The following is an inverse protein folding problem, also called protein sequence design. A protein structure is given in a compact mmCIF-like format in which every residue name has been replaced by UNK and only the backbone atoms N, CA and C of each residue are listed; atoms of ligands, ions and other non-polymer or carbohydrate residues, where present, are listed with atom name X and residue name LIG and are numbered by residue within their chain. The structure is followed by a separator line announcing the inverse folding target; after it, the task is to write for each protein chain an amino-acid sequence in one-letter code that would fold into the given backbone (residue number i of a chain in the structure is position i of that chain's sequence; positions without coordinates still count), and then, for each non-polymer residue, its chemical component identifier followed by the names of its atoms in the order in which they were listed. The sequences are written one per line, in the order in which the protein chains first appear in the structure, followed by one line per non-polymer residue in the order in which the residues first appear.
data_IF_142473804997
#
_entry.id   IF_142473804997
#
_cell.length_a   1.000
_cell.length_b   1.000
_cell.length_c   1.000
_cell.angle_alpha   90.00
_cell.angle_beta   90.00
_cell.angle_gamma   90.00
#
_symmetry.space_group_name_H-M   'P 1'
#
loop_
_entity.id
_entity.type
_entity.pdbx_description
1 polymer ?
#
# COMPACT_ATOMS: atom_id res chain seq x y z
N UNK A 1 -8.09 -15.20 15.80
CA UNK A 1 -7.82 -14.75 14.61
C UNK A 1 -6.93 -13.23 15.09
N UNK A 2 -5.50 -13.27 14.54
CA UNK A 2 -4.86 -12.42 15.91
C UNK A 2 -5.09 -10.86 15.09
N UNK A 3 -5.52 -10.57 16.49
CA UNK A 3 -5.73 -8.73 16.31
C UNK A 3 -4.73 -7.97 15.67
N UNK A 4 -3.44 -8.32 15.55
CA UNK A 4 -2.73 -8.43 15.34
C UNK A 4 -2.67 -7.93 13.89
N UNK A 5 -3.08 -8.61 12.60
CA UNK A 5 -3.09 -9.43 11.31
C UNK A 5 -4.32 -7.91 10.40
N UNK A 6 -5.08 -8.13 11.57
CA UNK A 6 -6.21 -7.16 11.17
C UNK A 6 -5.67 -5.48 11.21
N UNK A 7 -5.01 -5.29 12.09
CA UNK A 7 -4.42 -3.83 12.41
C UNK A 7 -3.35 -4.06 11.25
N UNK A 8 -2.62 -4.73 10.56
CA UNK A 8 -1.38 -4.62 9.87
C UNK A 8 -2.09 -4.46 8.53
N UNK A 9 -3.35 -5.42 8.32
CA UNK A 9 -4.05 -4.92 7.30
C UNK A 9 -4.89 -3.99 6.99
N UNK A 10 -5.42 -2.83 8.22
CA UNK A 10 -6.17 -1.89 8.67
C UNK A 10 -4.97 -0.24 7.74
N UNK A 11 -3.97 -0.67 8.44
CA UNK A 11 -3.05 0.22 8.49
C UNK A 11 -2.07 0.05 7.22
N UNK A 12 -1.83 -0.60 6.48
CA UNK A 12 -1.83 -1.54 5.24
C UNK A 12 -2.69 -0.01 3.86
N UNK A 13 -3.67 -0.65 4.08
CA UNK A 13 -5.06 0.16 3.37
C UNK A 13 -4.82 1.48 3.30
N UNK A 14 -5.09 1.73 4.75
CA UNK A 14 -4.68 3.11 5.27
C UNK A 14 -3.51 3.74 4.22
N UNK A 15 -2.60 3.35 4.27
CA UNK A 15 -1.34 3.85 3.83
C UNK A 15 -1.50 4.10 2.27
N UNK A 16 -1.98 3.00 1.62
CA UNK A 16 -1.80 2.62 0.14
C UNK A 16 -2.54 3.74 -0.17
N UNK A 17 -4.07 3.87 0.20
CA UNK A 17 -5.22 4.81 -0.32
C UNK A 17 -5.03 5.88 0.02
N UNK A 18 -4.46 6.49 1.25
CA UNK A 18 -4.13 8.04 1.53
C UNK A 18 -2.95 8.73 0.35
N UNK A 19 -1.83 7.53 0.04
CA UNK A 19 -1.20 8.10 -1.49
C UNK A 19 -1.79 8.23 -2.44
N UNK A 20 -2.98 7.47 -2.81
CA UNK A 20 -3.23 7.45 -4.15
C UNK A 20 -4.54 8.92 -4.75
N UNK A 21 -4.83 9.82 -4.00
CA UNK A 21 -5.44 10.80 -4.11
C UNK A 21 -4.02 12.47 -3.65
N UNK A 22 -3.16 12.13 -2.97
CA UNK A 22 -2.39 12.81 -2.90
C UNK A 22 -0.84 12.59 -3.87
N UNK A 23 -0.92 11.92 -4.71
CA UNK A 23 0.07 11.49 -5.74
C UNK A 23 -0.58 12.65 -7.26
N UNK A 24 -1.97 12.18 -7.19
CA UNK A 24 -2.50 12.85 -8.35
C UNK A 24 -2.41 14.62 -7.92
N UNK A 25 -3.01 14.77 -6.46
CA UNK A 25 -2.72 16.45 -6.57
C UNK A 25 -1.39 17.10 -5.94
N UNK A 26 -0.72 16.51 -6.34
CA UNK A 26 0.91 16.46 -6.02
C UNK A 26 2.01 16.59 -7.68
N UNK A 27 1.21 16.32 -8.33
CA UNK A 27 1.36 15.59 -9.81
C UNK A 27 0.91 17.30 -10.90
N UNK A 28 -0.54 17.50 -10.30
CA UNK A 28 -1.61 18.46 -11.16
C UNK A 28 -0.96 19.52 -10.64
N UNK A 29 -0.21 20.40 -9.45
CA UNK A 29 0.46 21.16 -9.32
C UNK A 29 1.36 21.94 -10.35
N UNK A 30 2.23 20.79 -10.80
CA UNK A 30 3.13 21.12 -11.84
C UNK A 30 3.03 20.50 -13.09
N UNK A 31 2.09 19.60 -13.32
CA UNK A 31 1.71 19.40 -14.66
C UNK A 31 0.22 20.13 -15.09
N UNK A 32 0.39 20.87 -16.25
CA UNK A 32 -0.57 21.38 -16.95
C UNK A 32 -1.54 20.27 -17.89
N UNK A 33 -1.05 19.50 -18.61
CA UNK A 33 -1.27 18.24 -19.78
C UNK A 33 -2.14 16.92 -18.56
N UNK A 34 -3.50 17.41 -18.90
CA UNK A 34 -4.21 16.30 -18.36
C UNK A 34 -3.84 14.88 -19.17
N UNK A 35 -3.56 14.87 -20.08
CA UNK A 35 -3.21 13.62 -20.75
C UNK A 35 -1.64 13.23 -19.71
N UNK A 36 -0.89 13.69 -20.22
CA UNK A 36 0.64 13.54 -19.08
C UNK A 36 0.10 13.18 -17.62
N UNK A 37 -0.64 13.69 -16.97
CA UNK A 37 -1.32 12.92 -15.60
C UNK A 37 -1.96 11.70 -15.54
N UNK A 38 -2.66 11.84 -16.71
CA UNK A 38 -3.49 10.38 -16.27
C UNK A 38 -2.30 8.98 -17.29
N UNK A 39 -1.38 9.30 -17.54
CA UNK A 39 -0.81 8.62 -18.21
C UNK A 39 0.47 8.13 -17.13
N UNK A 40 0.61 9.38 -16.36
CA UNK A 40 1.46 8.58 -14.91
C UNK A 40 0.87 8.28 -14.03
N UNK A 41 -0.67 8.51 -13.90
CA UNK A 41 -1.36 8.27 -12.69
C UNK A 41 -1.83 6.68 -12.95
N UNK A 42 -1.85 5.98 -14.37
CA UNK A 42 -2.30 5.16 -14.86
C UNK A 42 -1.00 3.50 -14.09
N UNK A 43 0.32 4.38 -14.03
CA UNK A 43 1.44 3.81 -13.78
C UNK A 43 1.02 2.51 -12.21
N UNK A 44 0.56 3.42 -11.42
CA UNK A 44 -0.06 2.79 -9.97
C UNK A 44 -0.72 1.66 -9.85
N UNK A 45 -1.75 1.80 -11.73
CA UNK A 45 -2.72 -0.04 -11.65
C UNK A 45 -1.72 -0.41 -12.52
N UNK A 46 -1.26 0.10 -13.43
CA UNK A 46 -0.53 -1.05 -14.75
C UNK A 46 0.12 -1.87 -13.86
N UNK A 47 1.01 -1.14 -13.28
CA UNK A 47 1.97 -2.17 -12.85
C UNK A 47 1.97 -3.02 -12.43
N UNK A 48 1.43 -2.97 -11.13
CA UNK A 48 0.77 -4.23 -10.41
C UNK A 48 -0.08 -5.22 -11.14
N UNK A 49 -0.95 -4.73 -11.99
CA UNK A 49 -1.27 -5.74 -13.06
C UNK A 49 -0.89 -6.13 -13.54
N UNK A 50 0.27 -6.11 -13.91
CA UNK A 50 1.46 -7.03 -14.81
C UNK A 50 1.84 -7.50 -14.22
N UNK A 51 2.28 -7.64 -12.81
CA UNK A 51 3.27 -7.95 -11.87
C UNK A 51 2.91 -8.48 -10.87
N UNK A 52 1.32 -9.15 -11.19
CA UNK A 52 0.44 -9.66 -10.00
C UNK A 52 0.58 -11.19 -10.10
N UNK A 53 0.89 -11.99 -11.35
CA UNK A 53 1.17 -13.15 -11.57
C UNK A 53 2.44 -13.52 -11.25
N UNK A 54 3.48 -12.80 -11.55
CA UNK A 54 4.78 -13.14 -11.18
C UNK A 54 5.35 -13.13 -9.79
N UNK A 55 4.91 -11.48 -9.36
CA UNK A 55 4.99 -11.68 -7.84
C UNK A 55 4.54 -12.89 -7.15
N UNK A 56 2.96 -13.43 -7.87
CA UNK A 56 2.10 -14.36 -7.18
C UNK A 56 3.69 -15.66 -6.77
N UNK A 57 3.79 -16.16 -8.41
CA UNK A 57 4.47 -17.64 -8.50
C UNK A 57 5.82 -17.25 -7.51
N UNK A 58 6.31 -16.26 -7.28
CA UNK A 58 7.35 -15.78 -6.36
C UNK A 58 7.21 -15.81 -4.96
N UNK A 59 5.92 -15.09 -4.97
CA UNK A 59 5.66 -15.12 -3.30
C UNK A 59 5.30 -17.09 -2.92
N UNK A 60 4.74 -17.64 -3.69
CA UNK A 60 4.39 -19.37 -2.95
C UNK A 60 5.86 -19.88 -3.08
N UNK A 61 7.25 -19.31 -3.46
CA UNK A 61 8.47 -19.79 -2.71
C UNK A 61 9.38 -19.40 -1.71
N UNK A 62 8.82 -17.88 -1.85
CA UNK A 62 9.56 -17.58 -0.80
C UNK A 62 8.79 -17.41 0.38
N UNK A 63 7.27 -17.23 0.27
CA UNK A 63 6.05 -17.62 1.69
C UNK A 63 6.20 -16.38 2.26
N UNK A 64 5.31 -16.00 2.88
CA UNK A 64 4.04 -14.70 3.44
C UNK A 64 4.86 -14.31 4.91
N UNK A 65 5.97 -14.79 4.84
CA UNK A 65 6.93 -14.42 6.23
C UNK A 65 8.36 -13.36 6.02
N UNK A 66 8.44 -13.71 4.76
CA UNK A 66 9.44 -13.45 4.15
C UNK A 66 8.93 -11.75 3.26
N UNK A 67 7.89 -12.22 2.63
CA UNK A 67 7.15 -10.81 1.57
C UNK A 67 6.77 -9.60 2.54
N UNK A 68 6.21 -10.39 3.65
CA UNK A 68 5.32 -9.01 4.25
C UNK A 68 6.50 -7.79 4.79
N UNK A 69 7.84 -8.06 5.48
CA UNK A 69 8.19 -7.09 6.01
C UNK A 69 9.14 -6.52 4.63
N UNK A 70 9.71 -7.15 3.39
CA UNK A 70 9.99 -6.76 2.55
C UNK A 70 9.06 -5.63 1.60
N UNK A 71 7.63 -5.75 1.64
CA UNK A 71 6.64 -5.04 0.97
C UNK A 71 6.79 -4.18 1.85
N UNK A 72 6.46 -4.15 3.09
CA UNK A 72 5.93 -2.86 4.18
C UNK A 72 7.59 -2.12 4.00
N UNK A 73 9.44 -2.53 3.98
CA UNK A 73 10.28 -2.10 3.75
C UNK A 73 10.01 -0.93 2.25
N UNK A 74 9.96 -1.65 1.29
CA UNK A 74 9.44 -1.10 -0.04
C UNK A 74 8.37 0.29 0.09
N UNK A 75 7.38 0.18 0.84
CA UNK A 75 6.26 1.00 0.86
C UNK A 75 7.01 2.00 1.84
N UNK A 76 7.94 1.98 2.78
CA UNK A 76 8.43 2.78 3.88
C UNK A 76 9.33 3.54 2.74
N UNK A 77 10.39 2.67 2.29
CA UNK A 77 11.07 3.47 1.09
C UNK A 77 10.12 4.40 0.37
N UNK A 78 9.16 3.85 -0.43
CA UNK A 78 8.34 4.67 -1.36
C UNK A 78 8.04 6.16 -0.65
N UNK A 79 7.77 5.75 0.57
CA UNK A 79 7.28 7.06 1.43
C UNK A 79 8.46 8.30 1.78
N UNK A 80 9.36 7.45 1.70
CA UNK A 80 10.66 8.84 1.93
C UNK A 80 11.17 9.73 0.84
N UNK A 81 10.69 8.52 -0.40
CA UNK A 81 11.02 9.24 -1.87
C UNK A 81 9.92 10.18 -2.38
N UNK A 82 8.72 10.00 -1.57
CA UNK A 82 7.62 10.61 -1.92
C UNK A 82 7.93 12.20 -0.93
N UNK A 83 8.22 12.10 -0.10
CA UNK A 83 8.28 13.22 0.90
C UNK A 83 9.53 13.86 0.65
N UNK A 84 10.58 13.34 0.29
CA UNK A 84 11.82 13.79 -0.14
C UNK A 84 11.64 15.09 -1.67
N UNK A 85 10.89 14.38 -2.55
CA UNK A 85 10.40 14.93 -3.76
C UNK A 85 9.84 15.95 -3.55
N UNK A 86 8.23 16.18 -2.48
CA UNK A 86 7.99 17.45 -2.10
C UNK A 86 8.89 18.18 -1.64
N UNK A 87 9.55 18.29 -1.10
CA UNK A 87 10.83 18.89 -0.25
C UNK A 87 12.02 19.56 -0.77
N UNK A 88 12.49 18.64 -1.69
CA UNK A 88 13.77 19.11 -2.86
C UNK A 88 12.34 19.96 -3.65
N UNK A 89 13.33 21.39 -4.37
CA UNK A 89 13.38 21.98 -5.35
C UNK A 89 13.90 21.67 -7.12
N UNK A 90 13.19 20.19 -6.89
CA UNK A 90 13.74 19.21 -8.32
C UNK A 90 13.41 20.05 -9.51
N UNK A 91 13.92 19.87 -10.61
CA UNK A 91 13.59 20.52 -11.70
C UNK A 91 12.27 19.29 -12.36
N UNK A 92 11.56 19.67 -13.52
CA UNK A 92 10.38 19.48 -13.44
C UNK A 92 10.57 18.04 -13.74
N UNK A 93 11.57 17.51 -14.96
CA UNK A 93 12.01 16.35 -15.24
C UNK A 93 12.05 15.11 -13.92
N UNK A 94 13.24 15.75 -13.06
CA UNK A 94 13.57 15.36 -12.04
C UNK A 94 12.48 14.69 -11.05
N UNK A 95 11.77 15.70 -10.92
CA UNK A 95 10.32 15.46 -9.93
C UNK A 95 9.73 14.77 -10.47
N UNK A 96 8.93 14.39 -12.04
CA UNK A 96 8.07 13.02 -12.29
C UNK A 96 8.98 12.03 -12.59
N UNK A 97 10.63 12.28 -12.46
CA UNK A 97 11.04 10.33 -12.38
C UNK A 97 11.09 10.01 -11.29
N UNK A 98 11.56 10.80 -10.03
CA UNK A 98 11.24 10.70 -8.76
C UNK A 98 10.06 9.89 -7.82
N UNK A 99 8.89 10.79 -8.39
CA UNK A 99 7.28 10.46 -8.10
C UNK A 99 7.08 9.12 -8.76
N UNK A 100 7.76 8.58 -10.39
CA UNK A 100 7.27 7.52 -10.98
C UNK A 100 8.36 6.40 -10.31
N UNK A 101 9.53 6.80 -9.79
CA UNK A 101 10.24 5.66 -8.83
C UNK A 101 9.30 5.49 -7.30
N UNK A 102 8.80 6.44 -6.84
CA UNK A 102 7.81 6.14 -5.71
C UNK A 102 6.68 5.20 -5.93
N UNK A 103 6.42 5.86 -7.20
CA UNK A 103 4.83 4.81 -7.24
C UNK A 103 5.20 3.28 -7.61
N UNK A 104 6.36 3.18 -8.55
CA UNK A 104 7.11 1.74 -8.61
C UNK A 104 6.75 0.97 -7.52
N UNK A 105 7.72 1.40 -6.66
CA UNK A 105 8.13 0.96 -5.54
C UNK A 105 7.00 0.99 -4.24
N UNK A 106 5.70 1.92 -4.45
CA UNK A 106 4.82 1.51 -3.72
C UNK A 106 3.59 0.63 -4.31
N UNK A 107 3.85 0.05 -5.47
CA UNK A 107 2.99 -0.80 -6.41
C UNK A 107 3.85 -2.02 -6.22
N UNK A 108 5.04 -2.40 -5.97
CA UNK A 108 5.81 -3.63 -5.86
C UNK A 108 4.91 -3.73 -3.71
N UNK A 109 5.50 -2.91 -3.32
CA UNK A 109 4.69 -2.71 -1.73
C UNK A 109 3.62 -3.60 -1.83
N UNK A 110 2.80 -2.95 -2.38
CA UNK A 110 1.32 -3.26 -2.34
C UNK A 110 1.08 -4.72 -2.91
N UNK A 111 1.96 -5.16 -4.15
CA UNK A 111 1.24 -6.60 -4.25
C UNK A 111 2.18 -7.56 -3.30
N UNK A 112 3.53 -7.11 -3.29
CA UNK A 112 3.87 -8.00 -1.70
C UNK A 112 3.40 -8.70 -0.60
N UNK A 113 2.58 -7.23 -0.28
CA UNK A 113 2.16 -6.91 1.00
C UNK A 113 0.96 -7.67 1.54
N UNK A 114 0.04 -7.67 0.51
CA UNK A 114 -1.28 -8.05 -0.42
C UNK A 114 -1.23 -9.40 -0.68
N UNK A 115 -0.52 -10.32 -1.28
CA UNK A 115 -0.15 -11.26 -1.48
C UNK A 115 0.44 -11.96 -0.33
N UNK A 116 1.05 -11.56 0.62
CA UNK A 116 1.60 -12.30 1.75
C UNK A 116 0.19 -11.97 2.80
N UNK A 117 -0.53 -11.08 2.69
CA UNK A 117 -1.92 -11.02 3.79
C UNK A 117 -3.13 -12.26 3.60
N UNK A 118 -3.47 -11.97 2.18
CA UNK A 118 -4.17 -13.31 1.99
C UNK A 118 -3.60 -14.69 2.11
N UNK A 119 -2.25 -14.57 2.05
CA UNK A 119 -1.80 -16.14 2.09
C UNK A 119 -1.50 -16.66 3.64
N UNK A 120 -1.50 -15.53 4.47
CA UNK A 120 -1.55 -15.76 5.87
C UNK A 120 -2.70 -16.00 6.88
N UNK A 121 -3.71 -15.40 6.15
CA UNK A 121 -5.06 -15.44 6.17
C UNK A 121 -5.84 -16.81 5.89
N UNK A 122 -5.65 -17.43 5.05
CA UNK A 122 -5.76 -18.70 3.96
C UNK A 122 -5.30 -19.85 4.96
N UNK A 123 -3.95 -20.52 5.40
CA UNK A 123 -2.80 -20.85 5.90
C UNK A 123 -3.29 -20.67 7.35
N UNK A 124 -3.82 -19.88 8.53
CA UNK A 124 -3.94 -20.00 9.34
C UNK A 124 -4.86 -21.21 10.02
N UNK A 125 -4.40 -22.14 9.74
CA UNK A 125 -4.94 -23.62 10.26
C UNK A 125 -5.70 -23.54 11.96
N UNK A 126 -6.80 -24.30 12.27
CA UNK A 126 -7.69 -24.60 13.27
C UNK A 126 -7.25 -25.91 13.30
N UNK A 127 -6.09 -26.31 14.29
CA UNK A 127 -6.02 -27.85 14.55
C UNK A 127 -7.04 -28.45 15.34
N UNK A 128 -7.45 -29.56 15.07
CA UNK A 128 -9.14 -30.18 15.60
C UNK A 128 -10.18 -29.64 15.41
N UNK A 129 -10.42 -28.30 14.81
CA UNK A 129 -11.35 -28.68 13.98
C UNK A 129 -12.11 -29.64 12.61
N UNK A 130 -13.48 -29.89 12.68
CA UNK A 130 -13.81 -30.51 11.15
C UNK A 130 -13.89 -30.02 10.19
N UNK A 131 -13.82 -30.18 8.95
CA UNK A 131 -14.09 -29.91 7.48
C UNK A 131 -14.87 -28.41 7.40
N UNK A 132 -16.09 -28.84 7.87
CA UNK A 132 -16.57 -27.55 7.79
C UNK A 132 -16.79 -26.50 8.52
N UNK A 133 -16.30 -26.90 10.51
CA UNK A 133 -15.89 -25.67 10.86
C UNK A 133 -15.00 -25.11 10.50
N UNK A 134 -13.77 -25.60 9.76
CA UNK A 134 -12.50 -25.38 9.70
C UNK A 134 -12.62 -24.08 8.29
N UNK A 135 -13.49 -24.29 7.40
CA UNK A 135 -13.96 -23.79 6.43
C UNK A 135 -15.00 -22.06 6.68
N UNK A 136 -15.61 -22.35 7.82
CA UNK A 136 -16.75 -21.53 8.42
C UNK A 136 -15.40 -20.15 9.21
N UNK A 137 -14.72 -21.17 10.04
CA UNK A 137 -13.91 -20.11 10.62
C UNK A 137 -13.10 -19.41 9.24
N UNK A 138 -12.44 -19.83 8.21
CA UNK A 138 -11.51 -19.14 7.31
C UNK A 138 -12.95 -18.03 6.35
N UNK A 139 -13.44 -18.38 6.35
CA UNK A 139 -15.10 -17.47 5.59
C UNK A 139 -14.57 -16.28 6.45
N UNK A 140 -15.06 -16.62 7.84
CA UNK A 140 -15.00 -15.03 9.22
C UNK A 140 -13.55 -14.63 8.64
N UNK A 141 -12.70 -14.93 8.58
CA UNK A 141 -10.79 -14.31 8.46
C UNK A 141 -10.94 -13.56 7.27
N UNK A 142 -11.80 -14.38 6.15
CA UNK A 142 -11.90 -13.26 4.64
C UNK A 142 -12.28 -12.37 5.42
N UNK A 143 -13.98 -12.11 5.79
CA UNK A 143 -14.51 -11.59 5.62
C UNK A 143 -14.19 -9.96 6.55
N UNK A 144 -13.23 -10.47 7.91
CA UNK A 144 -12.84 -9.34 8.57
C UNK A 144 -11.51 -8.66 7.97
N UNK A 145 -10.41 -9.41 6.56
CA UNK A 145 -9.98 -8.85 6.31
C UNK A 145 -10.55 -7.72 5.12
N UNK A 146 -11.73 -8.14 4.35
CA UNK A 146 -11.96 -7.39 3.52
C UNK A 146 -12.96 -6.47 4.55
N UNK A 147 -13.76 -6.23 5.60
CA UNK A 147 -13.81 -5.17 6.41
C UNK A 147 -13.08 -4.59 6.61
N UNK A 148 -11.39 -4.66 7.44
CA UNK A 148 -10.30 -3.68 7.36
C UNK A 148 -9.99 -2.84 6.94
N UNK A 149 -9.88 -3.83 5.50
CA UNK A 149 -9.31 -3.26 3.95
C UNK A 149 -10.06 -1.61 3.70
N UNK A 150 -11.88 -2.15 3.54
CA UNK A 150 -12.45 -0.90 3.37
C UNK A 150 -12.41 -0.09 4.39
N UNK A 151 -12.42 -0.17 6.03
CA UNK A 151 -12.10 0.90 6.41
C UNK A 151 -10.80 1.36 6.37
N UNK A 152 -9.76 0.86 6.13
CA UNK A 152 -8.56 1.83 5.42
C UNK A 152 -8.61 2.54 4.61
N UNK A 153 -9.53 1.63 3.55
CA UNK A 153 -9.31 2.16 2.03
C UNK A 153 -10.35 3.85 2.32
N UNK A 154 -11.32 3.73 2.97
CA UNK A 154 -11.88 4.91 3.35
C UNK A 154 -11.18 5.82 3.64
N UNK A 155 -10.77 5.48 5.05
CA UNK A 155 -9.80 6.76 5.89
C UNK A 155 -9.25 7.53 5.15
N UNK A 156 -7.84 6.34 4.40
CA UNK A 156 -6.96 6.87 3.79
C UNK A 156 -7.22 7.98 2.57
N UNK A 157 -7.75 8.04 1.53
CA UNK A 157 -8.51 9.57 1.01
C UNK A 157 -9.09 10.52 1.26
N UNK A 158 -9.95 10.45 2.70
CA UNK A 158 -10.20 11.33 3.61
C UNK A 158 -9.63 12.04 4.13
N UNK A 159 -8.59 11.57 4.94
CA UNK A 159 -7.38 11.88 5.52
C UNK A 159 -6.46 13.11 4.62
N UNK A 160 -6.03 12.24 3.54
CA UNK A 160 -5.20 12.83 2.64
C UNK A 160 -5.69 14.25 2.37
N UNK A 161 -7.55 14.04 1.45
CA UNK A 161 -7.84 14.94 1.08
C UNK A 161 -7.85 16.25 2.52
N UNK A 162 -7.95 15.72 3.51
CA UNK A 162 -8.46 16.99 4.87
C UNK A 162 -6.55 17.60 5.09
N UNK A 163 -5.70 16.62 4.73
CA UNK A 163 -4.18 17.31 5.19
C UNK A 163 -3.51 18.22 4.40
N UNK A 164 -4.00 17.47 2.66
CA UNK A 164 -3.16 18.49 1.76
C UNK A 164 -3.10 19.87 1.90
N UNK A 165 -4.41 20.55 1.89
CA UNK A 165 -4.41 22.12 1.96
C UNK A 165 -3.36 22.76 3.34
N UNK A 166 -3.23 21.94 3.83
CA UNK A 166 -2.83 21.88 5.50
C UNK A 166 -0.86 22.51 5.31
N UNK A 167 -0.72 21.67 4.40
CA UNK A 167 0.82 21.68 4.02
C UNK A 167 1.23 20.99 2.53
N UNK A 168 0.82 21.92 1.77
CA UNK A 168 1.36 21.49 0.47
C UNK A 168 1.67 20.01 0.31
N UNK A 169 0.91 19.30 0.35
CA UNK A 169 1.13 17.72 0.16
C UNK A 169 2.26 16.98 1.27
N UNK A 170 3.15 17.66 1.31
CA UNK A 170 4.19 17.59 2.35
C UNK A 170 3.74 16.45 3.98
N UNK A 171 2.73 17.13 4.26
CA UNK A 171 2.33 16.43 5.72
C UNK A 171 1.15 14.89 5.37
N UNK A 172 0.79 15.21 3.88
CA UNK A 172 0.65 13.43 3.83
C UNK A 172 1.22 12.44 3.57
N UNK A 173 2.54 13.09 3.15
CA UNK A 173 3.84 11.96 2.70
C UNK A 173 4.01 11.66 4.13
N UNK A 174 4.22 12.61 4.97
CA UNK A 174 5.10 12.70 6.38
C UNK A 174 4.10 11.30 7.13
N UNK A 175 2.61 11.46 6.81
CA UNK A 175 2.01 10.37 7.81
C UNK A 175 1.71 9.11 6.49
N UNK A 176 1.88 9.33 5.80
CA UNK A 176 2.39 7.98 4.94
C UNK A 176 3.38 7.73 5.34
N UNK A 177 4.43 7.97 5.65
CA UNK A 177 5.53 7.63 6.15
C UNK A 177 6.08 6.68 7.75
N UNK A 178 5.11 7.59 8.55
CA UNK A 178 4.39 7.30 9.72
C UNK A 178 4.05 6.08 9.75
N UNK A 179 2.65 5.87 8.91
CA UNK A 179 1.91 4.55 8.69
C UNK A 179 2.48 3.36 8.11
N UNK A 180 3.35 3.64 7.29
CA UNK A 180 4.56 2.57 6.87
C UNK A 180 5.72 2.20 7.36
N UNK A 181 6.18 2.99 8.31
CA UNK A 181 6.71 2.83 9.51
C UNK A 181 6.33 1.55 10.68
N UNK A 182 4.75 2.15 10.92
CA UNK A 182 4.10 1.11 11.36
C UNK A 182 3.75 -0.20 10.78
N UNK A 183 3.34 0.13 9.82
CA UNK A 183 3.69 -1.49 8.75
C UNK A 183 4.42 -2.24 8.96
N UNK A 184 5.50 -1.62 8.83
CA UNK A 184 6.87 -2.39 8.86
C UNK A 184 7.45 -2.79 10.25
N UNK A 185 6.87 -2.34 11.47
CA UNK A 185 7.06 -2.65 12.88
C UNK A 185 6.35 -3.55 13.46
N UNK A 186 5.01 -3.36 12.61
CA UNK A 186 4.30 -4.76 12.68
C UNK A 186 4.42 -5.66 11.95
N UNK A 187 4.85 -5.68 10.66
CA UNK A 187 5.98 -7.07 9.86
C UNK A 187 6.91 -7.82 10.03
N UNK A 188 7.35 -7.24 10.90
CA UNK A 188 8.58 -8.15 11.57
C UNK A 188 7.88 -8.63 13.14
#
# INVERSE_FOLDING_TARGET
MNRYLQLLNLVFWFALELSRPAVAFSLAERLSSTTSLGLLLSVQSLLPLLLAIPIGIAGDRLGARLMLPVGAALMLCSGVVYWATGSLVLPDRGYVVAMLIAQVLNGLAWLLVWIATQALVSSAGTPGLSSAAAGEATRKRVQMLALTASLGALAGPAVSGWLHPLGDGSVVWLVFVAAAGALLLLAV
#
